data_IF_957737694437
#
_entry.id   IF_957737694437
#
_cell.length_a   1.000
_cell.length_b   1.000
_cell.length_c   1.000
_cell.angle_alpha   90.00
_cell.angle_beta   90.00
_cell.angle_gamma   90.00
#
_symmetry.space_group_name_H-M   'P 1'
#
loop_
_entity.id
_entity.type
_entity.pdbx_description
1 polymer ?
#
# COMPACT_ATOMS: atom_id res chain seq x y z
N UNK A 1 -2.40 -0.51 -12.15
CA UNK A 1 -1.11 -0.68 -11.97
C UNK A 1 -0.63 0.10 -12.40
N UNK A 2 1.09 0.37 -11.33
CA UNK A 2 1.98 1.61 -12.13
C UNK A 2 1.89 2.10 -14.06
N UNK A 3 1.69 2.80 -14.36
CA UNK A 3 1.93 3.36 -15.51
C UNK A 3 3.51 4.10 -15.55
N UNK A 4 4.16 3.94 -16.80
CA UNK A 4 5.51 4.83 -17.40
C UNK A 4 5.16 6.41 -17.40
N UNK A 5 6.55 6.90 -16.93
CA UNK A 5 6.52 8.23 -16.12
C UNK A 5 5.18 8.61 -15.12
N UNK A 6 4.98 7.90 -14.25
CA UNK A 6 4.27 8.09 -13.57
C UNK A 6 4.98 8.94 -12.06
N UNK A 7 3.92 10.19 -11.74
CA UNK A 7 4.18 10.90 -10.53
C UNK A 7 3.99 10.88 -9.46
N UNK A 8 2.70 10.44 -9.20
CA UNK A 8 2.08 10.09 -7.97
C UNK A 8 1.78 8.71 -7.62
N UNK A 9 0.73 8.52 -6.64
CA UNK A 9 0.18 7.35 -6.40
C UNK A 9 -0.71 6.48 -7.24
N UNK A 10 -0.64 5.26 -7.70
CA UNK A 10 -1.60 4.86 -8.56
C UNK A 10 -2.81 5.02 -7.85
N UNK A 11 -3.86 5.13 -9.12
CA UNK A 11 -5.40 5.13 -8.75
C UNK A 11 -5.79 3.98 -7.82
N UNK A 12 -6.85 4.99 -6.76
CA UNK A 12 -7.40 3.91 -5.51
C UNK A 12 -8.18 3.37 -6.47
N UNK A 13 -8.43 1.46 -5.49
CA UNK A 13 -9.27 1.02 -6.13
C UNK A 13 -9.93 0.40 -4.67
N UNK A 14 -9.74 1.25 -3.26
CA UNK A 14 -10.49 0.92 -2.27
C UNK A 14 -10.68 2.20 -1.57
N UNK A 15 -11.68 2.15 -0.41
CA UNK A 15 -11.86 3.55 0.00
C UNK A 15 -10.80 4.17 0.95
N UNK A 16 -9.96 3.00 1.85
CA UNK A 16 -8.70 3.19 2.42
C UNK A 16 -7.66 4.33 1.71
N UNK A 17 -7.22 3.48 0.42
CA UNK A 17 -6.17 4.28 -0.67
C UNK A 17 -6.96 5.25 -1.12
N UNK A 18 -8.24 5.70 -1.19
CA UNK A 18 -8.80 7.08 -1.72
C UNK A 18 -8.47 8.18 -0.34
N UNK A 19 -8.74 7.67 1.02
CA UNK A 19 -8.10 8.49 1.89
C UNK A 19 -6.90 8.73 2.22
N UNK A 20 -5.83 7.82 1.80
CA UNK A 20 -4.65 8.24 1.68
C UNK A 20 -4.61 8.83 1.06
N UNK A 21 -4.66 8.83 -0.30
CA UNK A 21 -4.28 9.95 -1.41
C UNK A 21 -4.56 11.31 -0.80
N UNK A 22 -5.99 11.59 -0.07
CA UNK A 22 -6.19 12.94 0.12
C UNK A 22 -5.22 13.40 0.83
N UNK A 23 -5.11 12.56 2.15
CA UNK A 23 -3.83 12.93 2.95
C UNK A 23 -2.49 13.18 2.84
N UNK A 24 -2.17 12.42 1.87
CA UNK A 24 -1.10 13.10 1.21
C UNK A 24 -1.10 14.06 0.51
N UNK A 25 -2.27 14.61 -0.36
CA UNK A 25 -1.84 16.33 -1.09
C UNK A 25 -2.14 16.91 0.23
N UNK A 26 -3.08 16.77 1.30
CA UNK A 26 -2.86 17.69 2.20
C UNK A 26 -1.41 17.41 2.94
N UNK A 27 -0.48 16.89 3.32
CA UNK A 27 0.89 16.79 3.55
C UNK A 27 1.66 17.29 2.45
N UNK A 28 1.34 17.11 1.79
CA UNK A 28 2.71 17.53 0.26
C UNK A 28 2.42 19.01 0.00
N UNK A 29 1.08 19.55 -0.20
CA UNK A 29 0.99 20.70 0.58
C UNK A 29 1.19 21.43 1.43
N UNK A 30 1.23 21.18 2.67
CA UNK A 30 1.66 21.77 3.78
C UNK A 30 3.58 21.71 3.35
N UNK A 31 4.21 20.68 2.85
CA UNK A 31 5.80 20.38 2.70
C UNK A 31 6.08 21.36 1.28
N UNK A 32 5.39 21.86 0.60
CA UNK A 32 5.68 22.68 -0.66
C UNK A 32 5.44 23.87 -0.12
N UNK A 33 4.90 24.18 1.05
CA UNK A 33 4.66 25.33 1.61
C UNK A 33 6.03 26.10 2.61
N UNK A 34 5.97 24.73 2.96
CA UNK A 34 7.29 24.86 3.94
C UNK A 34 8.80 24.97 3.11
N UNK A 35 8.74 24.00 2.28
CA UNK A 35 9.78 24.52 1.02
C UNK A 35 10.13 25.47 0.72
N UNK A 36 8.94 26.30 -0.13
CA UNK A 36 9.09 27.12 -0.53
C UNK A 36 9.42 28.63 0.08
N UNK A 37 8.47 28.69 1.67
CA UNK A 37 8.99 29.54 2.67
C UNK A 37 10.30 29.89 3.18
N UNK A 38 11.15 28.13 3.24
CA UNK A 38 11.98 28.29 3.13
C UNK A 38 13.29 28.26 2.07
N UNK A 39 13.11 28.47 1.06
CA UNK A 39 13.81 28.66 -0.03
C UNK A 39 13.91 30.47 -0.24
N UNK A 40 12.27 31.27 0.28
CA UNK A 40 12.28 32.47 -0.37
C UNK A 40 13.31 33.19 1.04
N UNK A 41 13.07 33.23 2.20
CA UNK A 41 13.88 33.21 2.98
C UNK A 41 15.55 33.44 3.08
N UNK A 42 15.89 32.15 2.55
CA UNK A 42 17.15 32.23 1.60
C UNK A 42 17.43 33.43 0.77
N UNK A 43 16.41 33.02 -0.24
CA UNK A 43 16.89 33.98 -1.51
C UNK A 43 17.11 35.21 -1.05
N UNK A 44 16.08 35.64 -0.19
CA UNK A 44 16.55 36.88 0.56
C UNK A 44 17.63 37.39 1.18
N UNK A 45 17.62 36.56 2.63
CA UNK A 45 19.19 36.51 3.28
C UNK A 45 19.88 36.93 2.18
N UNK A 46 20.70 35.97 1.33
CA UNK A 46 21.31 35.85 0.06
C UNK A 46 21.46 37.51 -0.24
N UNK A 47 19.83 38.26 -1.02
CA UNK A 47 20.33 39.40 -1.16
C UNK A 47 20.75 40.72 -0.76
N UNK A 48 19.99 40.49 0.77
CA UNK A 48 20.18 41.59 1.74
C UNK A 48 21.78 41.93 1.83
N UNK A 49 21.90 43.45 2.63
CA UNK A 49 23.03 43.63 2.93
C UNK A 49 23.73 43.03 4.06
N UNK A 50 24.85 42.80 5.33
CA UNK A 50 24.93 42.32 6.36
C UNK A 50 24.84 43.09 6.66
N UNK A 51 24.32 42.95 8.20
CA UNK A 51 24.03 44.11 9.22
C UNK A 51 24.86 43.26 10.18
N UNK A 52 25.38 44.21 11.85
CA UNK A 52 26.15 43.06 12.70
C UNK A 52 25.60 43.50 14.03
N UNK A 53 24.60 44.11 13.31
CA UNK A 53 23.68 44.33 15.28
C UNK A 53 23.46 43.22 15.93
N UNK A 54 23.35 43.42 16.95
CA UNK A 54 22.85 42.29 18.15
C UNK A 54 21.42 43.18 18.34
N UNK A 55 20.36 41.90 17.83
CA UNK A 55 19.31 41.26 17.87
C UNK A 55 18.78 40.53 19.03
N UNK A 56 17.25 40.75 20.21
CA UNK A 56 17.33 40.26 21.09
C UNK A 56 15.87 38.88 19.92
N UNK A 57 16.34 37.76 20.03
CA UNK A 57 15.78 36.77 19.77
C UNK A 57 14.43 35.64 19.94
N UNK A 58 13.89 36.50 21.45
CA UNK A 58 12.98 35.92 22.19
C UNK A 58 11.48 35.55 21.38
N UNK A 59 11.28 36.69 20.81
CA UNK A 59 10.15 37.01 20.00
C UNK A 59 10.13 36.12 18.74
N UNK A 60 11.56 35.97 18.10
CA UNK A 60 11.39 34.93 16.91
C UNK A 60 11.54 33.47 17.19
N UNK A 61 11.96 33.29 18.39
CA UNK A 61 11.71 31.89 18.89
C UNK A 61 10.84 31.19 19.31
N UNK A 62 9.55 32.06 20.03
CA UNK A 62 8.44 31.83 20.48
C UNK A 62 7.33 31.68 18.80
N UNK A 63 7.74 31.97 17.85
CA UNK A 63 7.16 32.22 16.51
C UNK A 63 7.48 30.70 16.07
N UNK A 64 8.43 30.48 15.44
CA UNK A 64 9.19 29.45 14.90
C UNK A 64 9.17 28.66 15.72
N UNK A 65 8.50 28.47 17.17
CA UNK A 65 8.37 27.20 18.00
C UNK A 65 7.16 26.94 17.59
N UNK A 66 6.27 27.51 18.19
CA UNK A 66 4.77 27.62 18.51
C UNK A 66 4.16 26.84 16.48
N UNK A 67 4.49 27.69 15.56
CA UNK A 67 3.90 27.74 14.38
C UNK A 67 4.46 25.86 13.88
N UNK A 68 5.33 25.13 13.77
CA UNK A 68 5.54 24.40 13.72
C UNK A 68 4.91 23.64 14.27
N UNK A 69 4.67 23.41 15.84
CA UNK A 69 3.80 22.91 16.55
C UNK A 69 2.25 22.58 16.41
N UNK A 70 1.75 23.65 16.01
CA UNK A 70 0.33 23.68 14.96
C UNK A 70 0.73 23.17 13.76
N UNK A 71 1.22 23.18 12.97
CA UNK A 71 1.39 22.62 11.67
C UNK A 71 1.30 21.16 11.74
N UNK A 72 2.07 20.07 12.73
CA UNK A 72 1.99 19.20 13.51
C UNK A 72 0.55 18.39 13.78
N UNK A 73 -0.34 19.41 14.45
CA UNK A 73 -1.43 18.93 14.96
C UNK A 73 -2.41 18.81 13.65
N UNK A 74 -2.37 19.84 12.46
CA UNK A 74 -2.55 19.91 11.92
C UNK A 74 -2.93 18.67 11.07
N UNK A 75 -1.41 17.88 10.55
CA UNK A 75 -1.08 16.78 10.30
C UNK A 75 -1.59 15.59 10.39
N UNK A 76 -1.43 15.86 12.15
CA UNK A 76 -1.93 14.58 13.53
C UNK A 76 -3.07 14.19 12.90
N UNK A 77 -4.09 14.86 12.96
CA UNK A 77 -5.51 14.70 13.01
C UNK A 77 -6.15 13.71 12.30
N UNK A 78 -6.15 14.65 10.90
CA UNK A 78 -6.47 13.34 9.70
C UNK A 78 -5.74 11.91 9.69
N UNK A 79 -4.39 12.09 9.90
CA UNK A 79 -3.37 11.02 10.31
C UNK A 79 -4.03 9.93 11.26
N UNK A 80 -4.26 10.25 12.46
CA UNK A 80 -5.05 9.00 13.18
C UNK A 80 -6.15 8.95 13.02
N UNK A 81 -7.11 9.44 12.31
CA UNK A 81 -8.22 9.11 12.05
C UNK A 81 -8.40 8.14 10.87
N UNK A 82 -7.72 7.99 9.91
CA UNK A 82 -7.47 6.96 8.51
C UNK A 82 -6.53 6.18 9.57
N UNK A 83 -5.77 5.86 10.24
CA UNK A 83 -4.91 4.98 11.23
C UNK A 83 -6.15 3.87 11.99
N UNK A 84 -7.43 4.92 12.85
CA UNK A 84 -8.00 4.12 12.94
C UNK A 84 -9.21 3.51 12.16
N UNK A 85 -9.37 4.18 10.97
CA UNK A 85 -10.52 3.26 10.04
C UNK A 85 -9.64 2.21 9.74
N UNK A 86 -8.20 2.04 9.30
CA UNK A 86 -7.76 1.19 8.79
C UNK A 86 -7.49 -0.15 9.52
N UNK A 87 -7.51 0.05 10.81
CA UNK A 87 -7.51 -1.25 12.01
C UNK A 87 -8.73 -1.48 12.08
N UNK A 88 -9.76 -0.99 11.92
CA UNK A 88 -11.09 -1.82 12.07
C UNK A 88 -11.85 -2.68 10.71
N UNK A 89 -11.22 -3.70 11.68
CA UNK A 89 -11.23 -5.20 10.59
C UNK A 89 -13.04 -5.60 11.29
N UNK A 90 -13.82 -5.23 11.36
CA UNK A 90 -15.37 -5.63 11.81
C UNK A 90 -15.75 -6.40 10.76
N UNK A 91 -16.05 -7.67 11.13
CA UNK A 91 -17.18 -8.87 9.98
C UNK A 91 -15.99 -8.56 8.59
N UNK A 92 -15.49 -9.69 8.42
CA UNK A 92 -15.31 -9.51 6.80
C UNK A 92 -15.90 -11.09 5.85
N UNK A 93 -16.27 -10.20 4.99
CA UNK A 93 -17.05 -11.43 4.24
C UNK A 93 -16.45 -12.78 4.04
N UNK A 94 -14.89 -12.33 3.76
CA UNK A 94 -13.82 -14.03 3.38
C UNK A 94 -12.82 -13.22 3.90
N UNK A 95 -12.20 -14.87 3.94
CA UNK A 95 -10.98 -14.62 5.08
C UNK A 95 -9.79 -15.51 3.95
N UNK A 96 -8.85 -14.52 3.61
CA UNK A 96 -7.57 -15.04 2.96
C UNK A 96 -6.35 -15.42 3.70
N UNK A 97 -5.62 -16.76 3.73
CA UNK A 97 -4.32 -16.30 4.19
C UNK A 97 -3.05 -16.23 3.25
N UNK A 98 -2.05 -15.54 3.04
CA UNK A 98 -1.11 -15.30 2.11
C UNK A 98 0.04 -15.84 2.79
N UNK A 99 0.61 -16.69 2.06
CA UNK A 99 2.08 -17.51 2.90
C UNK A 99 3.40 -16.94 1.79
N UNK A 100 4.16 -16.14 2.09
CA UNK A 100 5.58 -15.92 1.69
C UNK A 100 6.68 -17.31 2.23
N UNK A 101 6.77 -16.97 0.85
CA UNK A 101 7.77 -18.91 0.30
C UNK A 101 9.01 -17.85 -0.50
N UNK A 102 10.25 -18.46 -0.35
CA UNK A 102 11.30 -18.13 -1.09
C UNK A 102 11.24 -19.19 -3.12
N UNK A 103 10.99 -18.40 -4.08
CA UNK A 103 10.06 -17.04 -4.26
C UNK A 103 8.70 -16.99 -4.98
N UNK A 104 8.20 -17.21 -3.91
CA UNK A 104 6.55 -17.11 -4.86
C UNK A 104 5.49 -17.00 -3.42
N UNK A 105 4.66 -17.06 -3.84
CA UNK A 105 3.46 -16.50 -2.85
C UNK A 105 2.15 -18.45 -2.33
N UNK A 106 1.79 -18.50 -1.45
CA UNK A 106 1.01 -19.63 -1.42
C UNK A 106 -0.45 -19.26 -0.62
N UNK A 107 -1.44 -19.33 -1.37
CA UNK A 107 -2.78 -18.69 -0.85
C UNK A 107 -3.78 -19.88 0.00
N UNK A 108 -4.68 -19.69 1.00
CA UNK A 108 -5.21 -20.48 1.80
C UNK A 108 -7.05 -19.72 1.51
N UNK A 109 -7.41 -20.33 0.81
CA UNK A 109 -9.08 -19.64 1.46
C UNK A 109 -9.61 -20.49 2.29
N UNK A 110 -9.61 -19.58 3.65
CA UNK A 110 -9.88 -20.33 4.80
C UNK A 110 -11.30 -20.67 5.07
N UNK A 111 -12.16 -20.24 4.05
CA UNK A 111 -13.81 -19.78 4.61
C UNK A 111 -14.25 -21.03 3.59
N UNK A 112 -13.61 -21.58 2.52
CA UNK A 112 -13.68 -22.17 1.59
C UNK A 112 -12.90 -23.75 1.87
N UNK A 113 -13.54 -24.87 1.77
CA UNK A 113 -13.32 -26.02 1.47
C UNK A 113 -11.99 -26.57 0.57
N UNK A 114 -11.21 -26.83 1.19
CA UNK A 114 -9.82 -27.20 0.23
C UNK A 114 -9.08 -26.37 -0.90
N UNK A 115 -9.29 -25.08 -0.48
CA UNK A 115 -8.92 -24.43 -1.84
C UNK A 115 -7.76 -23.62 -1.26
N UNK A 116 -6.61 -24.06 -1.57
CA UNK A 116 -5.03 -23.86 -1.44
C UNK A 116 -4.40 -23.58 -2.84
N UNK A 117 -3.58 -22.82 -3.40
CA UNK A 117 -2.58 -22.55 -4.17
C UNK A 117 -1.56 -21.97 -4.51
N UNK A 118 -0.39 -22.54 -5.12
CA UNK A 118 1.09 -21.30 -5.17
C UNK A 118 0.58 -20.35 -6.54
N UNK A 119 1.16 -19.54 -6.61
CA UNK A 119 1.29 -18.15 -7.17
C UNK A 119 2.93 -17.85 -7.89
N UNK A 120 3.11 -18.68 -8.95
CA UNK A 120 4.41 -17.78 -9.20
C UNK A 120 4.64 -17.09 -10.39
N UNK A 121 5.96 -15.93 -10.90
CA UNK A 121 5.70 -15.19 -11.30
C UNK A 121 5.82 -16.22 -12.85
N UNK A 122 5.02 -15.81 -13.94
CA UNK A 122 4.89 -16.28 -15.35
C UNK A 122 6.18 -15.74 -15.90
N UNK A 123 7.27 -16.61 -16.37
CA UNK A 123 8.40 -16.02 -16.98
C UNK A 123 8.52 -15.42 -18.13
N UNK A 124 9.43 -14.67 -19.02
CA UNK A 124 8.91 -13.33 -19.39
C UNK A 124 9.29 -14.15 -20.76
N UNK A 125 9.83 -15.54 -21.03
CA UNK A 125 9.76 -15.94 -22.65
C UNK A 125 8.05 -16.52 -22.50
N UNK A 126 7.25 -16.82 -21.84
CA UNK A 126 6.07 -17.69 -21.62
C UNK A 126 4.91 -16.46 -21.81
N UNK A 127 4.93 -15.17 -21.47
CA UNK A 127 3.78 -14.59 -21.45
C UNK A 127 3.62 -14.07 -22.84
N UNK A 128 1.85 -13.87 -22.36
CA UNK A 128 1.15 -13.40 -23.86
C UNK A 128 1.35 -12.23 -24.16
N UNK A 129 1.39 -11.98 -26.03
CA UNK A 129 1.59 -10.61 -26.24
C UNK A 129 0.16 -9.50 -25.20
N UNK A 130 0.82 -8.34 -24.64
CA UNK A 130 -0.13 -7.52 -24.04
C UNK A 130 0.06 -7.47 -22.52
N UNK A 131 0.89 -8.91 -21.95
CA UNK A 131 0.52 -8.96 -20.33
C UNK A 131 2.06 -8.25 -20.07
N UNK A 132 1.75 -8.09 -18.82
CA UNK A 132 3.11 -7.72 -17.80
C UNK A 132 4.37 -8.18 -17.28
N UNK A 133 5.51 -8.13 -18.09
CA UNK A 133 7.02 -8.54 -17.38
C UNK A 133 7.08 -8.07 -15.64
N UNK A 134 7.35 -8.86 -14.95
CA UNK A 134 7.64 -9.45 -13.61
C UNK A 134 6.40 -9.22 -12.82
N UNK A 135 5.08 -8.77 -13.25
CA UNK A 135 3.74 -8.62 -12.51
C UNK A 135 2.89 -9.70 -12.89
N UNK A 136 2.61 -10.94 -13.73
CA UNK A 136 1.63 -11.46 -13.84
C UNK A 136 2.42 -13.06 -12.95
N UNK A 137 1.07 -13.67 -12.75
CA UNK A 137 0.78 -14.60 -11.94
C UNK A 137 0.65 -16.17 -12.57
N UNK A 138 1.15 -16.92 -12.35
CA UNK A 138 0.28 -18.63 -12.96
C UNK A 138 -1.47 -18.41 -12.56
N UNK A 139 -1.85 -18.20 -11.03
CA UNK A 139 -2.35 -18.20 -10.24
C UNK A 139 -2.84 -17.19 -9.64
N UNK A 140 -3.64 -16.33 -10.03
CA UNK A 140 -4.25 -15.05 -9.16
C UNK A 140 -5.05 -15.24 -8.00
N UNK A 141 -5.45 -14.47 -6.93
CA UNK A 141 -5.97 -14.28 -5.69
C UNK A 141 -7.35 -13.85 -6.69
N UNK A 142 -8.64 -14.50 -6.66
CA UNK A 142 -9.51 -13.80 -6.71
C UNK A 142 -10.65 -13.62 -5.57
N UNK A 143 -10.67 -12.27 -5.29
CA UNK A 143 -11.62 -11.74 -4.79
C UNK A 143 -13.17 -11.28 -5.17
N UNK A 144 -14.78 -11.20 -4.35
CA UNK A 144 -15.37 -10.54 -5.02
C UNK A 144 -16.00 -9.35 -4.59
N UNK A 145 -15.94 -8.60 -5.37
CA UNK A 145 -16.13 -6.63 -5.59
C UNK A 145 -17.10 -6.09 -4.21
N UNK A 146 -16.57 -5.26 -4.22
CA UNK A 146 -17.49 -5.11 -2.76
C UNK A 146 -17.35 -5.73 -1.83
N UNK A 147 -16.74 -6.70 -1.35
CA UNK A 147 -16.60 -7.32 -0.01
C UNK A 147 -15.90 -6.68 0.53
N UNK A 148 -15.89 -7.03 1.76
CA UNK A 148 -14.84 -7.12 2.83
C UNK A 148 -13.60 -8.23 2.96
N UNK A 149 -12.28 -8.03 2.45
CA UNK A 149 -11.73 -9.12 2.25
C UNK A 149 -10.38 -9.25 3.56
N UNK A 150 -10.76 -9.96 5.19
CA UNK A 150 -9.25 -10.37 5.89
C UNK A 150 -8.32 -11.18 5.15
N UNK A 151 -6.78 -10.30 4.76
CA UNK A 151 -6.08 -11.27 4.99
C UNK A 151 -5.09 -11.59 6.11
N UNK A 152 -4.97 -12.62 6.24
CA UNK A 152 -4.10 -12.87 6.90
C UNK A 152 -2.69 -13.37 6.27
N UNK A 153 -1.59 -12.40 6.46
CA UNK A 153 -0.56 -12.33 6.24
C UNK A 153 0.81 -12.98 7.12
N UNK A 154 1.71 -14.14 7.05
CA UNK A 154 3.05 -14.89 7.36
C UNK A 154 3.66 -15.41 6.37
N UNK A 155 4.54 -16.12 6.88
CA UNK A 155 5.96 -16.42 5.90
C UNK A 155 6.54 -18.01 6.79
N UNK A 156 6.75 -18.71 5.50
CA UNK A 156 7.17 -20.22 6.21
C UNK A 156 8.23 -20.17 6.43
N UNK A 157 9.42 -19.54 5.61
CA UNK A 157 11.27 -19.47 5.42
C UNK A 157 11.42 -17.96 6.09
N UNK A 158 11.80 -17.30 5.51
CA UNK A 158 12.23 -15.80 5.69
C UNK A 158 11.37 -14.74 5.68
N UNK A 159 11.64 -13.10 5.96
CA UNK A 159 10.76 -12.44 5.83
C UNK A 159 10.10 -11.77 4.32
N UNK A 160 9.03 -11.81 4.23
CA UNK A 160 8.70 -10.96 3.09
C UNK A 160 7.65 -9.88 3.18
N UNK A 161 6.87 -9.71 2.34
CA UNK A 161 6.06 -8.68 2.52
C UNK A 161 5.08 -8.16 1.66
N UNK A 162 3.22 -9.05 1.79
CA UNK A 162 2.51 -9.03 1.08
C UNK A 162 1.94 -7.45 0.65
N UNK A 163 2.21 -7.15 -0.61
CA UNK A 163 2.07 -5.09 -0.74
C UNK A 163 1.01 -5.26 -2.28
N UNK A 164 -0.28 -4.59 -2.17
CA UNK A 164 -0.73 -3.92 -3.19
C UNK A 164 -1.18 -2.51 -3.10
N UNK A 165 -0.62 -1.80 -3.76
CA UNK A 165 -0.35 -0.61 -3.80
C UNK A 165 -1.37 0.19 -4.36
N UNK A 166 -2.22 -0.30 -5.01
CA UNK A 166 -3.67 0.57 -5.16
C UNK A 166 -5.24 0.09 -4.51
N UNK A 167 -4.76 -0.61 -3.57
CA UNK A 167 -5.42 -1.11 -2.56
C UNK A 167 -5.24 -0.48 -1.33
N UNK A 168 -3.95 0.34 -0.93
CA UNK A 168 -3.85 0.89 0.06
C UNK A 168 -2.95 -0.40 1.00
N UNK A 169 -2.80 -1.43 0.95
CA UNK A 169 -2.29 -2.47 1.57
C UNK A 169 -0.50 -3.12 1.72
N UNK A 170 -0.29 -2.82 2.75
CA UNK A 170 1.36 -3.66 2.77
C UNK A 170 1.58 -4.09 3.97
N UNK A 171 1.24 -5.58 4.24
CA UNK A 171 1.65 -6.02 5.89
C UNK A 171 3.00 -7.42 5.81
N UNK A 172 3.92 -7.08 6.54
CA UNK A 172 5.17 -8.28 6.73
C UNK A 172 4.26 -9.18 6.97
N UNK A 173 4.86 -10.17 6.17
CA UNK A 173 4.36 -12.00 6.33
C UNK A 173 6.08 -12.40 7.47
N UNK A 174 5.56 -12.77 8.43
CA UNK A 174 6.57 -12.66 9.69
C UNK A 174 6.70 -14.60 10.14
N UNK A 175 7.69 -15.16 9.75
CA UNK A 175 7.64 -16.52 9.83
C UNK A 175 7.06 -16.62 11.66
N UNK A 176 6.65 -17.78 12.11
CA UNK A 176 5.37 -17.80 13.23
C UNK A 176 4.68 -16.98 13.50
N UNK A 177 4.33 -15.49 13.20
CA UNK A 177 3.39 -14.87 13.25
C UNK A 177 2.22 -14.60 12.15
N UNK A 178 0.96 -14.65 12.54
CA UNK A 178 -0.20 -14.31 11.54
C UNK A 178 -0.43 -12.93 12.17
N UNK A 179 0.00 -11.78 11.15
CA UNK A 179 -0.26 -10.45 10.64
C UNK A 179 -1.59 -10.11 10.14
N UNK A 180 -2.63 -9.92 10.42
CA UNK A 180 -3.90 -9.21 9.76
C UNK A 180 -4.08 -7.91 8.80
N UNK A 181 -4.52 -7.70 7.62
CA UNK A 181 -4.92 -7.04 7.06
C UNK A 181 -5.90 -6.75 6.65
N UNK A 182 -6.67 -5.84 6.01
CA UNK A 182 -7.90 -5.90 5.57
C UNK A 182 -7.98 -4.93 4.12
N UNK A 183 -9.00 -5.07 3.23
CA UNK A 183 -9.38 -4.34 2.70
C UNK A 183 -10.56 -4.90 1.63
N UNK A 184 -11.13 -3.71 0.55
CA UNK A 184 -12.00 -3.50 0.17
C UNK A 184 -11.97 -3.16 -1.32
N UNK A 185 -12.16 -3.83 -2.74
CA UNK A 185 -12.13 -3.74 -3.93
C UNK A 185 -13.59 -3.11 -3.99
N UNK A 186 -13.34 -1.68 -4.44
CA UNK A 186 -14.55 -1.25 -4.60
C UNK A 186 -14.89 -1.24 -6.34
N UNK A 187 -14.18 -1.83 -7.05
CA UNK A 187 -14.22 -1.78 -8.52
C UNK A 187 -13.90 -3.60 -9.48
N UNK A 188 -14.78 -4.00 -10.07
CA UNK A 188 -13.89 -5.50 -10.98
C UNK A 188 -12.61 -4.90 -11.62
N UNK A 189 -11.41 -5.46 -11.38
CA UNK A 189 -9.86 -4.96 -12.03
C UNK A 189 -9.22 -6.06 -12.10
N UNK A 190 -7.81 -5.96 -12.23
CA UNK A 190 -6.79 -6.50 -11.55
C UNK A 190 -6.10 -5.67 -10.96
N UNK A 191 -5.52 -5.92 -9.65
CA UNK A 191 -4.27 -4.97 -9.39
C UNK A 191 -2.97 -6.14 -9.05
N UNK A 192 -1.91 -5.26 -8.90
CA UNK A 192 -0.49 -5.84 -9.10
C UNK A 192 0.10 -5.43 -7.72
N UNK A 193 0.50 -6.25 -7.19
CA UNK A 193 1.72 -5.84 -5.99
C UNK A 193 2.69 -6.94 -6.35
N UNK A 194 3.88 -6.70 -5.63
CA UNK A 194 5.41 -7.07 -5.44
C UNK A 194 6.07 -7.16 -4.56
N UNK A 195 6.38 -8.44 -3.80
CA UNK A 195 7.09 -8.34 -1.93
C UNK A 195 7.75 -6.79 -1.99
N UNK A 196 7.77 -7.10 -0.72
CA UNK A 196 8.08 -5.35 -0.43
C UNK A 196 9.00 -5.30 0.92
N UNK A 197 9.58 -6.82 1.11
CA UNK A 197 10.82 -6.85 2.11
C UNK A 197 11.60 -7.82 1.41
N UNK A 198 12.82 -8.00 1.73
CA UNK A 198 14.22 -8.31 1.04
C UNK A 198 14.39 -9.60 1.64
N UNK A 199 13.69 -10.73 0.64
CA UNK A 199 13.65 -12.10 0.63
C UNK A 199 14.72 -13.03 0.07
N UNK A 200 15.79 -12.62 -0.52
CA UNK A 200 17.01 -13.38 -1.20
C UNK A 200 17.12 -13.39 -2.62
N UNK A 201 17.42 -14.16 -3.94
CA UNK A 201 17.96 -13.28 -4.83
C UNK A 201 16.93 -13.44 -5.78
N UNK A 202 15.89 -13.94 -5.59
CA UNK A 202 14.60 -13.45 -6.42
C UNK A 202 13.34 -13.22 -5.64
N UNK A 203 13.57 -12.18 -4.93
CA UNK A 203 13.02 -10.87 -4.52
C UNK A 203 12.50 -10.30 -5.28
N UNK A 204 12.85 -9.98 -6.27
CA UNK A 204 12.26 -8.86 -7.40
C UNK A 204 10.62 -9.60 -7.96
N UNK A 205 11.42 -10.92 -8.39
CA UNK A 205 10.14 -12.17 -8.99
C UNK A 205 9.33 -13.04 -8.02
N UNK A 206 8.87 -12.49 -7.22
CA UNK A 206 7.38 -12.90 -7.09
C UNK A 206 6.31 -12.17 -6.42
N UNK A 207 6.06 -11.51 -7.83
CA UNK A 207 4.50 -10.69 -7.63
C UNK A 207 3.15 -11.64 -7.08
N UNK A 208 2.22 -10.29 -7.03
CA UNK A 208 0.76 -10.26 -6.34
C UNK A 208 0.22 -9.62 -7.25
N UNK A 209 -0.86 -10.66 -7.69
CA UNK A 209 -1.96 -10.12 -8.46
C UNK A 209 -3.49 -10.67 -7.86
N UNK A 210 -3.98 -9.91 -6.91
CA UNK A 210 -5.90 -9.95 -6.88
C UNK A 210 -6.61 -9.59 -7.84
N UNK A 211 -7.66 -10.27 -8.55
CA UNK A 211 -8.43 -9.94 -9.31
C UNK A 211 -9.82 -9.57 -8.50
N UNK A 212 -10.13 -8.87 -8.57
CA UNK A 212 -11.83 -8.70 -8.21
C UNK A 212 -12.97 -9.11 -8.93
N UNK A 213 -13.63 -9.73 -8.84
CA UNK A 213 -14.84 -10.23 -9.89
C UNK A 213 -16.68 -10.42 -9.21
N UNK A 214 -17.65 -9.87 -10.02
CA UNK A 214 -19.02 -9.96 -8.71
C UNK A 214 -19.45 -11.14 -8.46
N UNK A 215 -19.58 -11.11 -7.28
CA UNK A 215 -19.85 -13.00 -6.44
C UNK A 215 -20.44 -13.77 -6.90
N UNK A 216 -20.94 -13.81 -8.38
CA UNK A 216 -21.55 -15.21 -8.70
C UNK A 216 -20.34 -15.57 -10.14
N UNK A 217 -19.37 -14.79 -10.44
CA UNK A 217 -18.11 -15.41 -10.89
C UNK A 217 -17.48 -15.77 -9.90
N UNK A 218 -16.74 -15.09 -8.64
CA UNK A 218 -16.22 -15.76 -7.81
C UNK A 218 -16.82 -16.83 -6.85
N UNK A 219 -18.04 -17.36 -7.09
CA UNK A 219 -18.98 -18.74 -6.81
C UNK A 219 -18.53 -19.34 -7.70
N UNK A 220 -18.96 -19.26 -8.99
CA UNK A 220 -18.67 -20.14 -9.81
C UNK A 220 -17.06 -20.39 -9.90
N UNK A 221 -15.96 -19.72 -9.86
CA UNK A 221 -15.08 -20.00 -9.85
C UNK A 221 -14.31 -21.08 -8.62
N UNK A 222 -14.59 -20.86 -7.50
CA UNK A 222 -14.34 -21.38 -6.34
C UNK A 222 -14.93 -22.95 -6.32
N UNK A 223 -16.39 -23.35 -6.74
CA UNK A 223 -16.92 -24.43 -7.21
C UNK A 223 -16.30 -25.37 -7.97
N UNK A 224 -15.62 -24.60 -9.48
CA UNK A 224 -14.79 -25.20 -10.18
C UNK A 224 -13.38 -25.83 -9.53
N UNK A 225 -12.80 -24.99 -8.63
CA UNK A 225 -11.07 -25.89 -7.95
C UNK A 225 -11.61 -26.12 -7.13
N UNK A 226 -12.51 -26.66 -6.71
CA UNK A 226 -13.01 -27.07 -5.20
C UNK A 226 -13.46 -28.75 -5.55
N UNK A 227 -13.78 -28.64 -6.77
CA UNK A 227 -14.26 -30.10 -7.29
C UNK A 227 -13.44 -31.35 -8.15
#
# INVERSE_FOLDING_TARGET
>A
MANHSQLGFQDASSPIMEELMQFHDHALMVALAICSLVLYILTLMLTEKLSSSSVDAQEIELVWTILPAAVLIMLALPSLRILYMMDEINEPDLTLKAIGHQWYWTYEYTDLKELTFDSYMVPTSDLPLGHFRLLEVDHRVIVPTESKVRVIVTADDVLHSWAVPSLGVKTDAIPGRLNQTAFLASRPGVYYGQCSEICGANHSFMPIVVESTPLANFENWSSLISS
#
